data_IF_318759554292
#
_entry.id   IF_318759554292
#
_cell.length_a   1.000
_cell.length_b   1.000
_cell.length_c   1.000
_cell.angle_alpha   90.00
_cell.angle_beta   90.00
_cell.angle_gamma   90.00
#
_symmetry.space_group_name_H-M   'P 1'
#
loop_
_entity.id
_entity.type
_entity.pdbx_description
1 polymer ?
#
# COMPACT_ATOMS: atom_id res chain seq x y z
N UNK A 1 -71.85 32.70 5.52
CA UNK A 1 -71.80 33.82 6.51
C UNK A 1 -70.19 33.39 7.12
N UNK A 2 -69.60 34.93 6.44
CA UNK A 2 -69.49 36.30 7.37
C UNK A 2 -68.72 35.89 8.60
N UNK A 3 -67.43 36.76 8.85
CA UNK A 3 -67.04 37.61 8.65
C UNK A 3 -64.96 37.97 8.83
N UNK A 4 -64.21 38.54 8.08
CA UNK A 4 -63.56 39.01 7.73
C UNK A 4 -63.28 39.76 9.11
N UNK A 5 -61.67 40.12 9.54
CA UNK A 5 -61.01 41.78 9.79
C UNK A 5 -59.55 41.39 9.93
N UNK A 6 -59.44 42.17 8.73
CA UNK A 6 -58.10 42.58 8.93
C UNK A 6 -57.35 43.71 10.02
N UNK A 7 -56.20 43.81 10.35
CA UNK A 7 -55.47 44.56 11.52
C UNK A 7 -54.26 44.68 10.57
N UNK A 8 -53.40 44.97 10.07
CA UNK A 8 -52.62 46.20 9.85
C UNK A 8 -51.25 46.34 10.90
N UNK A 9 -50.19 46.51 10.36
CA UNK A 9 -49.23 47.39 10.37
C UNK A 9 -47.80 46.48 11.68
N UNK A 10 -46.79 46.53 11.02
CA UNK A 10 -45.38 46.73 12.27
C UNK A 10 -44.16 46.10 11.11
N UNK A 11 -43.89 47.27 10.07
CA UNK A 11 -42.16 47.38 9.51
C UNK A 11 -41.30 47.91 10.96
N UNK A 12 -40.43 46.86 11.02
CA UNK A 12 -39.09 47.11 11.22
C UNK A 12 -37.80 45.92 11.19
N UNK A 13 -37.06 46.69 10.59
CA UNK A 13 -35.28 46.59 10.73
C UNK A 13 -35.11 44.76 10.62
N UNK A 14 -34.15 44.90 9.38
CA UNK A 14 -32.92 44.33 8.67
C UNK A 14 -32.08 44.29 9.56
N UNK A 15 -31.55 42.83 9.51
CA UNK A 15 -30.33 42.29 9.99
C UNK A 15 -30.28 40.72 9.18
N UNK A 16 -29.54 40.70 7.87
CA UNK A 16 -29.25 39.69 7.36
C UNK A 16 -28.01 38.73 7.51
N UNK A 17 -28.04 37.78 8.51
CA UNK A 17 -26.77 37.04 9.08
C UNK A 17 -27.43 35.83 8.56
N UNK A 18 -26.65 35.64 7.10
CA UNK A 18 -25.93 34.76 6.58
C UNK A 18 -25.28 33.71 7.09
N UNK A 19 -25.99 32.41 7.98
CA UNK A 19 -25.43 31.23 8.17
C UNK A 19 -24.59 30.45 7.19
N UNK A 20 -23.55 30.64 6.66
CA UNK A 20 -22.65 29.46 6.40
C UNK A 20 -22.59 28.50 6.86
N UNK A 21 -23.36 27.41 6.49
CA UNK A 21 -23.14 26.28 6.96
C UNK A 21 -22.26 25.26 6.12
N UNK A 22 -20.96 25.50 6.82
CA UNK A 22 -19.86 25.07 6.35
C UNK A 22 -20.22 23.15 7.18
N UNK A 23 -20.76 21.96 5.67
CA UNK A 23 -20.47 20.89 5.96
C UNK A 23 -18.80 20.68 5.91
N UNK A 24 -18.55 20.28 6.57
CA UNK A 24 -17.12 19.92 7.12
C UNK A 24 -17.04 18.57 6.24
N UNK A 25 -16.58 18.70 5.22
CA UNK A 25 -16.32 17.37 4.44
C UNK A 25 -15.19 16.95 5.26
N UNK A 26 -15.56 15.85 6.13
CA UNK A 26 -14.36 14.87 6.86
C UNK A 26 -13.47 14.63 5.70
N UNK A 27 -12.10 15.00 5.34
CA UNK A 27 -11.60 14.04 4.52
C UNK A 27 -10.88 13.04 5.04
N UNK A 28 -11.27 11.61 3.90
CA UNK A 28 -11.43 10.49 4.16
C UNK A 28 -9.80 10.01 4.56
N UNK A 29 -9.71 9.26 5.70
CA UNK A 29 -8.47 9.37 6.60
C UNK A 29 -7.59 8.62 5.38
N UNK A 30 -7.59 7.76 4.75
CA UNK A 30 -6.96 7.69 3.36
C UNK A 30 -6.20 8.62 2.57
N UNK A 31 -7.09 9.59 2.15
CA UNK A 31 -6.33 10.76 1.68
C UNK A 31 -5.59 11.67 2.70
N UNK A 32 -5.97 11.87 3.75
CA UNK A 32 -4.88 12.49 4.78
C UNK A 32 -3.49 11.73 5.03
N UNK A 33 -3.14 10.17 5.01
CA UNK A 33 -2.28 9.65 5.17
C UNK A 33 -0.94 9.96 3.73
N UNK A 34 -1.94 10.13 2.60
CA UNK A 34 -1.23 10.00 0.96
C UNK A 34 -1.16 11.46 1.30
N UNK A 35 -1.44 12.64 1.34
CA UNK A 35 -0.96 13.26 1.58
C UNK A 35 0.00 14.17 2.19
N UNK A 36 0.11 13.46 3.46
CA UNK A 36 1.40 13.49 4.55
C UNK A 36 2.94 12.51 3.62
N UNK A 37 2.48 11.33 3.08
CA UNK A 37 3.13 10.95 2.38
C UNK A 37 4.34 11.41 1.17
N UNK A 38 3.28 12.39 0.57
CA UNK A 38 4.00 13.22 -0.62
C UNK A 38 5.29 13.92 -0.34
N UNK A 39 4.24 14.91 0.73
CA UNK A 39 5.06 16.14 1.35
C UNK A 39 6.79 15.52 2.11
N UNK A 40 6.85 14.61 2.44
CA UNK A 40 8.11 14.10 3.12
C UNK A 40 9.50 13.25 2.01
N UNK A 41 8.45 13.24 0.51
CA UNK A 41 9.57 12.76 -0.38
C UNK A 41 10.94 13.19 -0.66
N UNK A 42 11.10 14.64 -0.29
CA UNK A 42 12.60 15.06 -0.44
C UNK A 42 13.57 15.63 0.90
N UNK A 43 13.02 15.10 2.30
CA UNK A 43 13.49 15.46 3.30
C UNK A 43 13.95 13.87 4.41
N UNK A 44 15.04 13.25 4.47
CA UNK A 44 15.29 12.05 5.16
C UNK A 44 14.32 11.47 5.33
N UNK A 45 14.00 9.56 6.37
CA UNK A 45 13.12 9.35 6.66
C UNK A 45 12.33 9.75 7.41
N UNK A 46 10.43 9.70 7.54
CA UNK A 46 10.10 10.35 8.25
C UNK A 46 10.05 9.73 10.10
N UNK A 47 9.72 10.42 10.52
CA UNK A 47 9.64 10.20 12.46
C UNK A 47 8.89 8.37 11.97
N UNK A 48 9.38 7.69 13.28
CA UNK A 48 8.11 6.43 13.03
C UNK A 48 6.79 7.00 13.29
N UNK A 49 6.17 6.04 13.02
CA UNK A 49 4.34 6.10 13.00
C UNK A 49 4.02 5.78 14.31
N UNK A 50 2.91 5.84 15.20
CA UNK A 50 2.20 5.02 16.02
C UNK A 50 2.06 3.70 15.64
N UNK A 51 1.09 3.29 14.32
CA UNK A 51 0.75 2.49 13.80
C UNK A 51 2.09 1.46 13.98
N UNK A 52 1.45 -0.08 13.75
CA UNK A 52 2.63 -1.00 13.45
C UNK A 52 2.43 -1.13 11.61
N UNK A 53 2.96 -1.92 11.01
CA UNK A 53 3.26 -1.92 9.47
C UNK A 53 2.03 -2.82 9.21
N UNK A 54 1.12 -4.06 9.89
CA UNK A 54 0.11 -4.28 10.04
C UNK A 54 -1.05 -3.83 9.87
N UNK A 55 -0.98 -2.57 11.07
CA UNK A 55 -2.11 -2.06 11.31
C UNK A 55 -2.16 -0.98 10.18
N UNK A 56 -1.17 -0.51 9.62
CA UNK A 56 -1.35 0.32 8.75
C UNK A 56 -1.80 0.30 7.04
N UNK A 57 -0.83 -1.23 7.08
CA UNK A 57 -1.92 -1.64 5.86
C UNK A 57 -3.55 -2.20 6.10
N UNK A 58 -3.81 -2.18 6.96
CA UNK A 58 -5.30 -2.75 7.30
C UNK A 58 -5.98 -1.87 7.14
N UNK A 59 -5.67 -0.63 7.66
CA UNK A 59 -6.12 1.02 7.64
C UNK A 59 -6.45 1.87 6.23
N UNK A 60 -5.32 1.58 5.36
CA UNK A 60 -4.82 1.99 4.44
C UNK A 60 -5.60 0.77 3.30
N UNK A 61 -6.37 0.16 3.65
CA UNK A 61 -7.13 -0.84 2.73
C UNK A 61 -6.48 -2.00 2.10
N UNK A 62 -5.39 -2.13 2.11
CA UNK A 62 -4.18 -3.56 1.65
C UNK A 62 -4.79 -4.68 1.79
N UNK A 63 -6.34 -5.16 1.57
CA UNK A 63 -6.74 -6.50 1.58
C UNK A 63 -6.22 -7.39 1.32
N UNK A 64 -5.80 -7.73 0.16
CA UNK A 64 -5.12 -8.80 -0.46
C UNK A 64 -3.78 -8.93 0.68
N UNK A 65 -3.25 -7.86 0.28
CA UNK A 65 -1.62 -7.81 1.33
C UNK A 65 -1.56 -8.79 2.51
N UNK A 66 -3.27 -7.99 3.60
CA UNK A 66 -3.32 -9.04 4.31
C UNK A 66 -3.64 -10.36 4.52
N UNK A 67 -4.43 -10.17 3.19
CA UNK A 67 -5.19 -11.43 3.39
C UNK A 67 -3.80 -12.42 3.26
N UNK A 68 -2.76 -12.27 2.15
CA UNK A 68 -1.65 -13.22 1.63
C UNK A 68 -1.15 -13.48 2.80
N UNK A 69 -0.68 -12.47 3.83
CA UNK A 69 -0.26 -12.89 5.34
C UNK A 69 -0.85 -13.90 5.79
N UNK A 70 -1.93 -13.23 6.36
CA UNK A 70 -2.97 -14.34 6.97
C UNK A 70 -3.55 -15.86 6.44
N UNK A 71 -3.09 -16.13 4.98
CA UNK A 71 -2.95 -17.20 4.33
C UNK A 71 -1.41 -18.17 4.50
N UNK A 72 -0.55 -17.23 4.57
CA UNK A 72 0.51 -18.08 4.74
C UNK A 72 1.07 -18.45 6.27
N UNK A 73 0.64 -17.60 7.51
CA UNK A 73 0.56 -17.55 8.68
C UNK A 73 -0.49 -18.77 8.88
N UNK A 74 -1.64 -19.02 8.52
CA UNK A 74 -2.28 -20.47 8.40
C UNK A 74 -1.33 -21.33 8.08
N UNK A 75 -1.14 -21.44 6.80
CA UNK A 75 -0.65 -22.95 5.82
C UNK A 75 0.37 -23.16 6.88
N UNK A 76 1.39 -22.38 6.87
CA UNK A 76 2.83 -22.17 7.26
C UNK A 76 3.42 -22.08 8.60
N UNK A 77 2.47 -21.38 9.62
CA UNK A 77 2.45 -20.89 10.94
C UNK A 77 4.26 -20.38 10.32
N UNK A 78 3.85 -18.90 9.66
CA UNK A 78 5.55 -18.18 9.36
C UNK A 78 5.81 -17.39 10.06
N UNK A 79 5.11 -16.58 10.80
CA UNK A 79 4.91 -15.80 11.97
C UNK A 79 4.87 -14.34 11.60
N UNK A 80 4.65 -13.75 10.25
CA UNK A 80 4.14 -12.80 9.61
C UNK A 80 3.56 -11.83 10.05
N UNK A 81 2.74 -12.79 10.62
CA UNK A 81 1.63 -11.52 11.13
C UNK A 81 2.01 -10.93 12.30
N UNK A 82 2.33 -11.85 13.41
CA UNK A 82 3.07 -11.21 14.37
C UNK A 82 4.48 -10.41 14.04
N UNK A 83 5.19 -10.55 13.18
CA UNK A 83 6.57 -9.84 12.80
C UNK A 83 5.72 -8.30 12.27
N UNK A 84 4.75 -8.32 11.63
CA UNK A 84 4.86 -6.72 11.69
C UNK A 84 3.75 -6.12 12.45
N UNK A 85 2.94 -7.00 13.39
CA UNK A 85 2.25 -6.46 14.08
C UNK A 85 2.64 -6.02 15.33
N UNK A 86 3.46 -6.98 15.84
CA UNK A 86 4.03 -6.74 17.13
C UNK A 86 5.60 -6.83 17.36
N UNK A 87 6.14 -7.08 16.03
CA UNK A 87 7.61 -7.36 16.04
C UNK A 87 8.25 -5.86 16.23
N UNK A 88 9.58 -5.21 16.81
CA UNK A 88 9.97 -4.33 17.40
C UNK A 88 11.34 -4.21 16.24
N UNK A 89 11.71 -5.26 15.38
CA UNK A 89 12.74 -4.92 14.18
C UNK A 89 11.94 -4.05 12.89
N UNK A 90 12.84 -3.46 12.64
CA UNK A 90 11.75 -2.03 11.77
C UNK A 90 12.38 -3.13 10.16
N UNK A 91 11.97 -2.85 9.14
CA UNK A 91 11.54 -3.21 7.94
C UNK A 91 11.03 -1.95 7.40
N UNK A 92 11.50 -2.12 5.54
CA UNK A 92 10.89 -1.63 4.95
C UNK A 92 10.06 -2.18 3.91
N UNK A 93 9.01 -2.47 3.88
CA UNK A 93 8.01 -2.99 2.94
C UNK A 93 7.53 -2.31 1.71
N UNK A 94 7.33 -2.92 0.49
CA UNK A 94 6.87 -2.54 -0.62
C UNK A 94 5.60 -3.03 -1.13
N UNK A 95 4.83 -2.26 -0.67
CA UNK A 95 3.25 -2.72 -0.71
C UNK A 95 2.68 -2.52 -1.88
N UNK A 96 2.34 -3.87 -2.62
CA UNK A 96 1.25 -3.51 -3.64
C UNK A 96 -0.30 -3.07 -3.23
N UNK A 97 -1.11 -3.02 -4.09
CA UNK A 97 -2.37 -2.23 -4.09
C UNK A 97 -2.86 -3.55 -4.27
N UNK A 98 -4.34 -3.40 -3.91
CA UNK A 98 -5.10 -4.82 -4.73
C UNK A 98 -5.17 -4.52 -6.50
N UNK A 99 -5.34 -3.86 -6.63
CA UNK A 99 -4.90 -3.94 -8.32
C UNK A 99 -3.71 -4.76 -8.91
N UNK A 100 -2.62 -4.39 -7.68
CA UNK A 100 -1.39 -5.17 -8.16
C UNK A 100 -1.83 -7.01 -8.14
N UNK A 101 -2.40 -7.10 -6.85
CA UNK A 101 -2.60 -8.16 -6.98
C UNK A 101 -3.62 -8.89 -7.76
N UNK A 102 -5.24 -7.91 -8.61
CA UNK A 102 -5.79 -8.93 -9.57
C UNK A 102 -4.83 -8.92 -11.03
N UNK A 103 -3.89 -7.81 -10.84
CA UNK A 103 -3.33 -8.24 -12.41
C UNK A 103 -2.71 -9.40 -12.64
N UNK A 104 -1.52 -9.56 -11.15
CA UNK A 104 -0.81 -10.66 -11.06
C UNK A 104 -1.62 -12.27 -11.61
N UNK A 105 -2.97 -12.27 -10.89
CA UNK A 105 -3.90 -13.28 -11.00
C UNK A 105 -3.75 -13.82 -12.57
N UNK A 106 -4.10 -12.67 -12.99
CA UNK A 106 -4.79 -12.49 -14.88
C UNK A 106 -3.30 -13.07 -15.38
N UNK A 107 -2.26 -12.89 -15.17
CA UNK A 107 -1.20 -13.02 -15.47
C UNK A 107 -0.44 -14.65 -15.04
N UNK A 108 -1.12 -14.68 -13.96
CA UNK A 108 -0.82 -16.12 -13.75
C UNK A 108 -1.81 -16.94 -14.28
N UNK A 109 -2.95 -16.62 -14.02
CA UNK A 109 -3.62 -17.54 -15.42
C UNK A 109 -3.39 -17.80 -16.75
N UNK A 110 -3.26 -16.61 -17.05
CA UNK A 110 -2.45 -16.99 -18.46
C UNK A 110 -0.92 -17.53 -18.73
N UNK A 111 -0.25 -17.86 -18.02
CA UNK A 111 0.82 -18.31 -17.60
C UNK A 111 0.72 -20.04 -17.35
N UNK A 112 0.00 -20.32 -16.84
CA UNK A 112 -0.52 -21.86 -15.92
C UNK A 112 -1.51 -22.05 -16.62
N UNK A 113 -2.48 -21.06 -17.20
CA UNK A 113 -3.64 -22.07 -17.96
C UNK A 113 -4.38 -22.70 -17.06
N UNK A 114 -4.45 -22.16 -16.20
CA UNK A 114 -5.53 -22.48 -14.50
C UNK A 114 -6.32 -21.18 -14.47
N UNK A 115 -7.32 -21.25 -13.98
CA UNK A 115 -7.91 -20.09 -13.32
C UNK A 115 -7.40 -19.86 -11.57
N UNK A 116 -6.69 -18.36 -11.49
CA UNK A 116 -6.32 -18.04 -10.59
C UNK A 116 -6.99 -16.70 -10.30
N UNK A 117 -7.68 -16.57 -8.68
CA UNK A 117 -8.98 -15.79 -8.80
C UNK A 117 -8.44 -14.78 -7.32
N UNK A 118 -7.57 -15.66 -6.63
CA UNK A 118 -7.41 -15.48 -5.49
C UNK A 118 -5.81 -16.60 -4.74
N UNK A 119 -5.74 -15.02 -3.95
CA UNK A 119 -3.90 -15.77 -3.21
C UNK A 119 -3.79 -17.30 -2.81
N UNK A 120 -5.03 -17.69 -2.32
CA UNK A 120 -5.06 -19.29 -1.98
C UNK A 120 -5.03 -20.37 -3.23
N UNK A 121 -5.13 -19.51 -4.67
CA UNK A 121 -5.22 -20.71 -5.23
C UNK A 121 -3.70 -21.00 -5.78
N UNK A 122 -2.80 -20.32 -5.17
CA UNK A 122 -1.49 -20.00 -5.21
C UNK A 122 -0.95 -20.57 -4.44
N UNK A 123 -0.05 -21.92 -4.12
CA UNK A 123 0.49 -22.46 -3.17
C UNK A 123 1.01 -22.08 -1.79
N UNK A 124 1.10 -21.92 -0.99
CA UNK A 124 1.61 -21.11 0.35
C UNK A 124 2.95 -20.79 0.63
N UNK A 125 3.87 -21.80 0.34
CA UNK A 125 5.53 -21.46 0.05
C UNK A 125 5.90 -20.46 -0.97
N UNK A 126 4.85 -20.43 -2.30
CA UNK A 126 5.53 -19.14 -3.00
C UNK A 126 5.02 -18.22 -2.98
N UNK A 127 3.55 -18.13 -2.02
CA UNK A 127 3.20 -16.35 -1.54
C UNK A 127 4.49 -16.50 -0.55
N UNK A 128 4.86 -17.16 0.34
CA UNK A 128 5.64 -16.39 1.27
C UNK A 128 7.23 -16.06 0.45
N UNK A 129 7.12 -16.88 -0.36
CA UNK A 129 8.60 -16.18 -0.84
C UNK A 129 8.31 -15.03 -1.84
N UNK A 130 7.36 -14.82 -2.34
CA UNK A 130 7.10 -13.60 -3.08
C UNK A 130 6.65 -12.38 -1.89
N UNK A 131 6.22 -12.49 -0.55
CA UNK A 131 6.25 -12.02 0.21
C UNK A 131 7.31 -11.36 1.08
N UNK A 132 8.40 -12.44 1.14
CA UNK A 132 9.76 -11.93 1.27
C UNK A 132 10.43 -11.26 0.79
N UNK A 133 10.38 -11.81 -0.89
CA UNK A 133 10.65 -10.58 -1.59
C UNK A 133 10.22 -9.28 -1.94
N UNK A 134 9.08 -8.83 -1.10
CA UNK A 134 8.97 -7.37 -0.79
C UNK A 134 8.64 -6.85 0.56
N UNK A 135 9.99 -7.42 1.19
CA UNK A 135 10.38 -7.37 2.64
C UNK A 135 11.76 -6.94 2.64
N UNK A 136 12.33 -5.69 2.83
CA UNK A 136 14.04 -5.60 2.93
C UNK A 136 14.52 -4.88 4.62
N UNK A 137 14.81 -5.52 5.14
CA UNK A 137 15.78 -5.04 6.27
C UNK A 137 15.69 -4.00 6.98
N UNK A 138 15.84 -2.91 7.89
CA UNK A 138 15.78 -1.95 8.22
C UNK A 138 15.12 -0.98 7.40
N UNK A 139 14.71 0.47 8.55
CA UNK A 139 14.12 1.50 7.92
C UNK A 139 14.67 2.61 7.15
N UNK A 140 14.07 2.10 5.59
CA UNK A 140 14.60 2.91 3.94
C UNK A 140 13.88 3.92 3.85
N UNK A 141 14.16 4.73 3.88
CA UNK A 141 13.29 5.97 3.54
C UNK A 141 13.55 6.27 1.85
N UNK A 142 12.59 6.54 1.16
CA UNK A 142 12.51 7.29 -0.50
C UNK A 142 14.14 7.47 -1.65
N UNK A 143 14.55 8.24 -0.31
CA UNK A 143 15.87 8.68 -0.73
C UNK A 143 17.19 7.86 -0.69
N UNK A 144 16.59 6.50 0.07
CA UNK A 144 17.72 5.64 0.35
C UNK A 144 17.35 4.03 -0.56
N UNK A 145 16.02 4.18 -1.25
CA UNK A 145 15.46 3.63 -2.16
C UNK A 145 15.81 3.78 -3.32
N UNK A 146 15.26 4.82 -3.58
CA UNK A 146 15.48 5.63 -4.91
C UNK A 146 16.66 6.14 -5.02
N UNK A 147 17.51 5.45 -5.98
CA UNK A 147 18.55 6.55 -6.36
C UNK A 147 18.74 7.88 -7.07
N UNK A 148 19.52 8.94 -6.91
CA UNK A 148 19.01 10.14 -7.74
C UNK A 148 20.18 9.66 -8.96
N UNK A 149 20.47 9.20 -9.06
CA UNK A 149 20.82 8.47 -10.56
C UNK A 149 21.10 7.06 -10.51
N UNK A 150 21.00 6.45 -11.65
CA UNK A 150 21.15 4.90 -12.57
C UNK A 150 20.10 4.05 -11.70
N UNK A 151 20.80 3.27 -11.06
CA UNK A 151 19.55 2.04 -9.96
C UNK A 151 20.31 1.82 -9.09
N UNK A 152 19.27 1.24 -7.92
CA UNK A 152 20.20 0.90 -6.70
C UNK A 152 19.52 -1.00 -6.79
N UNK A 153 20.69 -1.59 -6.14
CA UNK A 153 19.88 -2.76 -5.72
C UNK A 153 19.52 -2.79 -4.23
N UNK A 154 18.23 -3.70 -4.00
CA UNK A 154 17.85 -3.97 -3.15
C UNK A 154 18.03 -5.42 -2.81
N UNK A 155 18.25 -5.78 -1.50
CA UNK A 155 18.02 -7.18 -0.46
C UNK A 155 17.11 -7.33 -0.13
N UNK A 156 16.35 -7.96 -0.30
CA UNK A 156 14.99 -8.01 0.65
C UNK A 156 15.36 -9.76 1.57
N UNK A 157 14.21 -10.40 2.11
CA UNK A 157 14.57 -11.04 3.08
C UNK A 157 14.45 -12.12 2.83
N UNK A 158 14.16 -12.61 1.30
CA UNK A 158 13.80 -13.60 0.68
C UNK A 158 15.83 -13.36 0.11
N UNK A 159 16.76 -12.47 -0.08
CA UNK A 159 17.82 -12.67 -0.49
C UNK A 159 18.18 -12.58 -2.18
N UNK A 160 17.15 -12.46 -2.64
CA UNK A 160 16.95 -12.57 -4.11
C UNK A 160 17.12 -10.64 -4.85
N UNK A 161 18.06 -10.12 -4.66
CA UNK A 161 18.21 -8.72 -5.01
C UNK A 161 16.79 -8.52 -6.41
N UNK A 162 16.28 -6.97 -6.48
CA UNK A 162 15.83 -6.47 -7.34
C UNK A 162 16.62 -4.90 -7.28
N UNK A 163 16.28 -4.41 -8.51
CA UNK A 163 17.15 -3.01 -8.79
C UNK A 163 15.64 -1.72 -8.76
N UNK A 164 15.82 -0.89 -8.17
CA UNK A 164 15.32 0.41 -8.35
C UNK A 164 16.04 1.23 -8.95
N UNK A 165 15.44 2.19 -10.15
CA UNK A 165 15.74 3.26 -10.78
C UNK A 165 15.22 4.53 -9.85
N UNK A 166 16.04 5.12 -10.83
CA UNK A 166 15.83 7.11 -10.48
C UNK A 166 14.53 7.59 -10.68
N UNK A 167 13.48 6.80 -11.72
CA UNK A 167 12.32 7.16 -11.68
C UNK A 167 11.24 6.59 -11.22
N UNK A 168 11.76 5.83 -10.20
CA UNK A 168 11.04 4.82 -9.36
C UNK A 168 10.74 3.16 -9.77
N UNK A 169 10.72 2.97 -10.82
CA UNK A 169 10.61 1.84 -11.44
C UNK A 169 11.56 0.54 -10.73
N UNK A 170 10.81 -0.04 -10.68
CA UNK A 170 11.62 -1.16 -9.65
C UNK A 170 11.43 -2.67 -11.18
N UNK A 171 13.11 -2.75 -11.12
CA UNK A 171 13.47 -4.47 -12.04
C UNK A 171 13.62 -5.08 -11.09
N UNK A 172 12.82 -6.57 -11.31
CA UNK A 172 12.55 -7.52 -10.44
C UNK A 172 13.66 -8.63 -11.20
N UNK A 173 14.17 -8.56 -12.47
CA UNK A 173 15.20 -9.03 -13.28
C UNK A 173 14.33 -9.75 -14.38
N UNK A 174 13.43 -10.36 -14.18
CA UNK A 174 12.30 -11.28 -15.21
C UNK A 174 12.25 -10.48 -16.53
N UNK A 175 13.10 -11.59 -17.27
CA UNK A 175 12.88 -11.39 -18.61
C UNK A 175 11.47 -12.51 -19.24
N UNK A 176 10.45 -11.68 -19.31
CA UNK A 176 9.29 -12.77 -19.70
C UNK A 176 7.89 -12.44 -19.12
N UNK A 177 7.90 -12.32 -17.53
CA UNK A 177 6.55 -11.62 -17.34
C UNK A 177 7.24 -10.10 -16.74
N UNK A 178 6.37 -9.31 -17.63
CA UNK A 178 6.61 -7.47 -17.66
C UNK A 178 5.33 -7.26 -16.17
N UNK A 179 6.40 -7.13 -14.84
CA UNK A 179 6.10 -6.88 -13.89
C UNK A 179 6.81 -5.56 -13.07
N UNK A 180 7.03 -4.94 -14.19
CA UNK A 180 7.73 -3.45 -13.97
C UNK A 180 6.71 -2.62 -12.86
N UNK A 181 7.08 -2.89 -11.71
CA UNK A 181 6.54 -2.60 -10.64
C UNK A 181 7.11 -0.53 -10.53
N UNK A 182 6.14 0.11 -10.11
CA UNK A 182 6.88 1.63 -9.96
C UNK A 182 6.45 1.77 -7.84
N UNK A 183 6.89 2.84 -7.62
CA UNK A 183 6.63 3.21 -6.30
C UNK A 183 5.83 4.19 -6.54
N UNK A 184 4.52 4.06 -6.21
CA UNK A 184 3.21 5.35 -6.51
C UNK A 184 3.40 6.33 -5.21
N UNK A 185 3.30 5.54 -4.44
CA UNK A 185 3.23 6.53 -2.59
C UNK A 185 4.47 5.67 -2.13
N UNK A 186 5.48 6.80 -1.45
CA UNK A 186 6.34 6.44 -0.60
C UNK A 186 6.37 7.07 0.59
N UNK A 187 7.25 6.72 1.61
CA UNK A 187 7.49 6.90 3.37
C UNK A 187 5.93 7.18 3.92
N UNK A 188 5.52 5.89 3.41
CA UNK A 188 4.27 6.24 4.74
C UNK A 188 5.03 5.48 6.27
N UNK A 189 5.08 5.47 6.78
CA UNK A 189 5.71 6.07 8.51
C UNK A 189 4.72 4.71 8.89
N UNK A 190 5.64 3.73 10.12
CA UNK A 190 4.81 2.80 10.83
C UNK A 190 5.97 3.13 12.09
N UNK A 191 5.65 2.00 12.87
CA UNK A 191 6.36 2.06 14.37
C UNK A 191 7.71 1.13 14.00
N UNK A 192 7.22 -0.03 13.46
CA UNK A 192 8.47 -1.29 13.18
C UNK A 192 8.68 -1.04 11.67
N UNK A 193 8.16 0.36 11.06
CA UNK A 193 9.13 0.03 9.80
C UNK A 193 8.56 1.67 9.02
N UNK A 194 8.69 1.14 7.74
CA UNK A 194 8.15 2.31 6.71
C UNK A 194 8.24 1.47 5.55
N UNK A 195 6.88 2.36 4.54
CA UNK A 195 5.80 1.25 4.00
C UNK A 195 6.01 2.18 2.48
N UNK A 196 6.41 2.07 1.12
CA UNK A 196 6.44 2.22 0.13
C UNK A 196 5.53 1.57 -0.78
N UNK A 197 4.69 2.00 -1.27
CA UNK A 197 3.13 1.34 -2.20
C UNK A 197 3.88 1.33 -3.34
N UNK A 198 3.28 0.23 -4.13
CA UNK A 198 3.60 -0.40 -5.41
C UNK A 198 2.56 -0.75 -6.02
N UNK A 199 2.47 -0.48 -7.18
CA UNK A 199 1.49 -0.80 -8.68
C UNK A 199 1.19 -2.06 -8.83
N UNK A 200 2.38 -2.56 -9.03
CA UNK A 200 2.67 -4.49 -8.98
C UNK A 200 3.21 -5.42 -8.24
N UNK A 201 3.09 -6.53 -8.23
CA UNK A 201 3.52 -7.10 -7.22
C UNK A 201 5.18 -7.68 -7.87
N UNK A 202 6.03 -7.47 -6.83
CA UNK A 202 7.25 -8.16 -7.53
C UNK A 202 7.68 -9.40 -7.61
N UNK A 203 8.03 -10.25 -8.48
CA UNK A 203 8.18 -11.96 -8.22
C UNK A 203 9.69 -11.90 -8.39
N UNK A 204 10.12 -12.81 -7.38
CA UNK A 204 10.97 -13.22 -7.51
C UNK A 204 11.72 -14.43 -8.64
N UNK A 205 13.07 -14.20 -9.08
CA UNK A 205 13.41 -15.22 -10.43
C UNK A 205 13.31 -16.43 -10.25
N UNK A 206 13.56 -17.05 -8.92
CA UNK A 206 13.55 -18.51 -8.30
C UNK A 206 11.57 -19.06 -8.39
N UNK A 207 10.74 -18.13 -8.04
CA UNK A 207 9.43 -18.38 -8.07
C UNK A 207 8.95 -18.51 -9.72
N UNK A 208 9.53 -17.15 -10.22
CA UNK A 208 9.07 -17.62 -12.26
C UNK A 208 9.68 -19.01 -12.79
N UNK A 209 11.28 -19.28 -12.11
CA UNK A 209 11.77 -20.75 -12.63
C UNK A 209 10.90 -21.96 -12.20
N UNK A 210 9.92 -21.63 -10.96
CA UNK A 210 9.35 -22.64 -11.05
C UNK A 210 7.72 -23.25 -11.75
N UNK A 211 7.08 -21.87 -11.73
CA UNK A 211 6.02 -21.61 -12.59
C UNK A 211 6.12 -22.00 -14.47
N UNK A 212 7.26 -22.08 -14.30
CA UNK A 212 8.04 -22.57 -15.62
C UNK A 212 8.52 -23.92 -16.20
N UNK A 213 8.39 -24.46 -15.51
CA UNK A 213 8.72 -26.03 -16.05
C UNK A 213 7.55 -26.96 -15.65
#
# INVERSE_FOLDING_TARGET
MLRRTLTTFGLVGATALAACSDAATEPSTASAVEASAQRTAGRGAPAPGSASIATVATEAGFSELVGALAYVDAELDAGLVDLFLAGTSQHTVFAPTNEAFERLYGLLSGVLGAEIDEITDIPAPVVLDVLRYHVTPGRRAANSVVPPRGERTITPLLRETFGVRMDASIRDGLTGLRTDASIVTANIPASNGIIHVIDAVIVPPSVVAALTQ
#
